data_IF_232584141286
#
_entry.id   IF_232584141286
#
_cell.length_a   1.000
_cell.length_b   1.000
_cell.length_c   1.000
_cell.angle_alpha   90.00
_cell.angle_beta   90.00
_cell.angle_gamma   90.00
#
_symmetry.space_group_name_H-M   'P 1'
#
loop_
_entity.id
_entity.type
_entity.pdbx_description
1 polymer ?
#
# COMPACT_ATOMS: atom_id res chain seq x y z
N UNK A 1 -3.21 1.77 50.30
CA UNK A 1 -3.52 0.71 49.21
C UNK A 1 -2.97 0.52 48.13
N UNK A 2 -2.56 -0.97 47.74
CA UNK A 2 -1.74 -0.71 46.85
C UNK A 2 -3.00 -1.35 45.97
N UNK A 3 -3.33 -0.47 45.30
CA UNK A 3 -4.12 -0.54 44.10
C UNK A 3 -3.56 -1.77 42.79
N UNK A 4 -4.17 -3.38 43.27
CA UNK A 4 -3.78 -4.24 42.23
C UNK A 4 -4.63 -3.57 40.54
N UNK A 5 -3.33 -3.52 40.00
CA UNK A 5 -3.88 -3.43 38.72
C UNK A 5 -4.23 -4.71 37.74
N UNK A 6 -4.94 -4.79 37.29
CA UNK A 6 -6.00 -6.61 36.56
C UNK A 6 -5.40 -5.93 35.86
N UNK A 7 -4.26 -7.28 35.30
CA UNK A 7 -3.78 -7.92 33.84
C UNK A 7 -4.65 -8.55 33.42
N UNK A 8 -5.04 -8.40 32.34
CA UNK A 8 -5.52 -8.95 31.14
C UNK A 8 -4.69 -9.72 30.06
N UNK A 9 -4.28 -11.33 30.40
CA UNK A 9 -3.57 -11.93 29.20
C UNK A 9 -4.60 -13.04 28.95
N UNK A 10 -4.39 -12.86 27.41
CA UNK A 10 -5.07 -14.14 26.54
C UNK A 10 -3.72 -15.08 26.21
N UNK A 11 -3.92 -16.45 26.30
CA UNK A 11 -3.23 -16.85 25.95
C UNK A 11 -3.30 -17.53 24.75
N UNK A 12 -2.80 -16.87 23.60
CA UNK A 12 -2.83 -16.93 22.45
C UNK A 12 -1.43 -16.70 21.25
N UNK A 13 -1.37 -17.08 20.23
CA UNK A 13 -0.50 -16.98 19.11
C UNK A 13 -0.36 -15.62 18.42
N UNK A 14 0.93 -15.11 18.84
CA UNK A 14 1.23 -13.72 18.15
C UNK A 14 0.23 -13.02 17.19
N UNK A 15 -0.61 -12.17 17.76
CA UNK A 15 -1.96 -11.26 16.78
C UNK A 15 -1.01 -11.19 15.25
N UNK A 16 -1.41 -11.32 13.88
CA UNK A 16 -1.04 -10.71 12.58
C UNK A 16 -1.27 -9.34 12.55
N UNK A 17 -0.75 -8.65 11.78
CA UNK A 17 -1.25 -7.27 11.71
C UNK A 17 -2.22 -7.12 10.55
N UNK A 18 -2.99 -5.77 10.44
CA UNK A 18 -4.03 -6.05 9.50
C UNK A 18 -3.47 -5.12 8.47
N UNK A 19 -2.98 -5.85 7.46
CA UNK A 19 -3.05 -5.40 6.59
C UNK A 19 -3.82 -4.10 5.48
N UNK A 20 -3.70 -2.98 5.66
CA UNK A 20 -3.88 -1.50 5.55
C UNK A 20 -3.96 -1.28 3.72
N UNK A 21 -3.38 -1.75 3.33
CA UNK A 21 -2.61 -2.13 1.75
C UNK A 21 -2.91 -0.40 1.19
N UNK A 22 -3.25 0.43 0.24
CA UNK A 22 -2.92 1.47 -0.51
C UNK A 22 -3.39 2.63 0.71
N UNK A 23 -4.50 2.24 1.45
CA UNK A 23 -5.18 2.86 2.55
C UNK A 23 -4.25 3.12 4.17
N UNK A 24 -2.49 2.84 3.78
CA UNK A 24 -1.69 2.99 4.70
C UNK A 24 -1.22 4.03 4.45
N UNK A 25 -0.76 4.66 3.06
CA UNK A 25 -1.03 5.90 3.22
C UNK A 25 -1.33 7.03 3.44
N UNK A 26 -2.69 7.01 3.41
CA UNK A 26 -3.97 8.27 4.48
C UNK A 26 -3.76 7.77 5.52
N UNK A 27 -3.66 9.65 6.37
CA UNK A 27 -4.03 9.82 7.86
C UNK A 27 -5.09 10.10 7.80
N UNK A 28 -6.40 10.52 6.68
CA UNK A 28 -7.98 10.53 6.61
C UNK A 28 -8.14 9.90 5.50
N UNK A 29 -9.18 8.78 5.60
CA UNK A 29 -9.77 8.57 4.28
C UNK A 29 -11.10 8.47 4.44
N UNK A 30 -12.05 9.08 4.06
CA UNK A 30 -13.60 9.04 4.04
C UNK A 30 -14.17 8.63 2.84
N UNK A 31 -15.42 7.87 2.98
CA UNK A 31 -16.50 7.66 1.84
C UNK A 31 -16.91 8.61 1.18
N UNK A 32 -17.58 9.42 2.17
CA UNK A 32 -18.52 10.47 1.90
C UNK A 32 -18.04 11.72 1.44
N UNK A 33 -17.57 12.49 2.47
CA UNK A 33 -16.80 13.43 2.63
C UNK A 33 -15.70 13.86 3.87
N UNK A 34 -14.75 14.58 3.88
CA UNK A 34 -14.23 15.20 4.88
C UNK A 34 -14.48 17.14 5.15
N UNK A 35 -14.55 17.30 6.61
CA UNK A 35 -15.06 18.70 6.98
C UNK A 35 -14.20 19.31 7.74
N UNK A 36 -13.57 19.97 7.35
CA UNK A 36 -12.89 20.07 9.13
C UNK A 36 -12.85 22.09 9.33
N UNK A 37 -13.01 22.22 10.56
CA UNK A 37 -13.02 23.42 11.10
C UNK A 37 -11.71 23.76 11.85
N UNK A 38 -11.29 25.31 11.90
CA UNK A 38 -9.91 25.34 12.60
C UNK A 38 -8.58 24.90 12.20
N UNK A 39 -7.75 25.38 12.42
CA UNK A 39 -6.36 24.55 12.07
C UNK A 39 -5.94 23.58 12.50
N UNK A 40 -6.12 22.51 12.10
CA UNK A 40 -6.46 21.33 12.25
C UNK A 40 -4.64 20.73 11.27
N UNK A 41 -3.90 20.09 11.44
CA UNK A 41 -2.67 19.87 10.97
C UNK A 41 -3.43 18.05 10.55
N UNK A 42 -2.43 17.65 8.91
CA UNK A 42 -2.57 16.52 8.86
C UNK A 42 -1.68 15.73 8.43
N UNK A 43 -0.54 14.70 8.89
CA UNK A 43 0.77 14.52 8.51
C UNK A 43 0.38 13.02 7.82
N UNK A 44 0.30 13.02 6.55
CA UNK A 44 0.16 11.92 5.86
C UNK A 44 -1.40 12.37 4.76
N UNK A 45 -1.84 11.39 3.72
CA UNK A 45 -2.64 11.95 2.58
C UNK A 45 -3.99 11.78 2.74
N UNK A 46 -4.98 12.54 2.65
CA UNK A 46 -5.97 12.71 3.04
C UNK A 46 -6.93 12.10 1.45
N UNK A 47 -8.07 11.09 1.50
CA UNK A 47 -8.50 10.95 0.53
C UNK A 47 -10.31 11.06 0.60
N UNK A 48 -10.80 11.17 0.08
CA UNK A 48 -12.28 10.81 -0.35
C UNK A 48 -12.87 9.76 -1.72
N UNK A 49 -13.60 8.89 -1.49
CA UNK A 49 -14.33 8.11 -2.66
C UNK A 49 -15.18 7.37 -1.89
N UNK A 50 -15.80 7.25 -2.50
CA UNK A 50 -16.79 7.64 -4.08
C UNK A 50 -17.13 9.13 -4.24
N UNK A 51 -16.91 9.97 -2.52
CA UNK A 51 -17.31 11.17 -2.56
C UNK A 51 -15.90 12.29 -2.86
N UNK A 52 -16.44 13.16 -3.34
CA UNK A 52 -15.30 14.35 -3.61
C UNK A 52 -15.21 15.77 -3.08
N UNK A 53 -16.16 15.73 -1.64
CA UNK A 53 -16.21 16.68 -0.99
C UNK A 53 -15.10 17.18 0.02
N UNK A 54 -14.00 17.65 -0.02
CA UNK A 54 -12.95 18.06 0.92
C UNK A 54 -13.26 19.53 1.21
N UNK A 55 -13.75 20.10 2.22
CA UNK A 55 -13.50 21.44 3.10
C UNK A 55 -12.91 21.51 4.56
N UNK A 56 -13.03 22.84 4.19
CA UNK A 56 -12.06 23.26 5.62
C UNK A 56 -10.34 23.29 5.26
N UNK A 57 -9.73 23.28 4.29
CA UNK A 57 -8.69 23.31 4.40
C UNK A 57 -8.51 24.32 2.85
N UNK A 58 -7.85 25.77 3.34
CA UNK A 58 -7.98 26.04 4.94
C UNK A 58 -9.13 26.39 5.51
N UNK A 59 -8.80 26.52 6.75
CA UNK A 59 -7.61 26.90 7.83
C UNK A 59 -6.75 25.30 8.08
N UNK A 60 -7.18 24.18 8.07
CA UNK A 60 -7.18 23.10 7.83
C UNK A 60 -5.40 23.19 7.19
N UNK A 61 -4.57 21.86 7.70
CA UNK A 61 -3.12 22.07 6.48
C UNK A 61 -3.49 20.31 6.45
N UNK A 62 -2.91 19.77 4.86
CA UNK A 62 -2.65 18.54 4.90
C UNK A 62 -0.95 18.25 4.02
N UNK A 63 -0.20 17.88 5.17
CA UNK A 63 1.21 17.51 4.99
C UNK A 63 1.36 16.26 4.32
N UNK A 64 0.84 16.09 2.93
CA UNK A 64 0.57 15.17 2.02
C UNK A 64 -0.57 15.19 1.02
N UNK A 65 -0.93 14.71 0.08
CA UNK A 65 -1.98 14.71 -1.13
C UNK A 65 -3.30 15.09 -0.71
N UNK A 66 -4.11 15.69 -1.02
CA UNK A 66 -5.33 15.48 -1.19
C UNK A 66 -6.11 14.86 -2.65
N UNK A 67 -6.21 13.60 -2.52
CA UNK A 67 -6.99 13.25 -3.27
C UNK A 67 -8.78 12.73 -3.40
N UNK A 68 -9.31 13.36 -4.10
CA UNK A 68 -10.65 13.81 -4.07
C UNK A 68 -11.06 13.11 -5.67
N UNK A 69 -11.72 11.56 -4.99
CA UNK A 69 -12.87 11.18 -6.27
C UNK A 69 -11.90 10.44 -7.36
N UNK A 70 -10.69 10.27 -7.16
CA UNK A 70 -9.43 9.42 -8.17
C UNK A 70 -9.26 8.29 -7.74
N UNK A 71 -8.56 7.72 -8.77
CA UNK A 71 -8.21 6.19 -8.56
C UNK A 71 -7.18 5.98 -7.33
N UNK A 72 -6.34 6.85 -6.93
CA UNK A 72 -6.13 6.63 -5.80
C UNK A 72 -6.69 6.45 -4.44
N UNK A 73 -7.52 7.53 -4.12
CA UNK A 73 -8.67 7.41 -2.81
C UNK A 73 -9.81 5.85 -3.11
N UNK A 74 -10.04 5.65 -4.41
CA UNK A 74 -10.82 4.80 -4.91
C UNK A 74 -10.47 3.42 -4.15
N UNK A 75 -8.83 2.89 -4.50
CA UNK A 75 -7.85 1.26 -4.51
C UNK A 75 -7.91 1.43 -2.74
N UNK A 76 -7.62 2.68 -1.98
CA UNK A 76 -7.40 2.60 -0.91
C UNK A 76 -8.88 2.44 0.17
N UNK A 77 -10.14 3.19 -0.70
CA UNK A 77 -11.74 2.54 -0.05
C UNK A 77 -11.51 1.08 -0.02
N UNK A 78 -11.63 0.32 -1.43
CA UNK A 78 -11.41 -1.34 -1.34
C UNK A 78 -10.46 -1.60 -0.76
N UNK A 79 -9.32 -1.03 -0.33
CA UNK A 79 -8.54 -2.15 0.50
C UNK A 79 -8.97 -1.46 1.90
N UNK A 80 -8.97 -0.61 2.22
CA UNK A 80 -9.54 -0.41 3.74
C UNK A 80 -10.90 -1.53 3.97
N UNK A 81 -11.50 -1.63 3.02
CA UNK A 81 -12.85 -2.49 2.79
C UNK A 81 -12.42 -3.76 3.26
N UNK A 82 -11.08 -4.38 2.44
CA UNK A 82 -10.68 -5.70 3.06
C UNK A 82 -9.71 -5.99 4.50
N UNK A 83 -9.46 -4.56 4.89
CA UNK A 83 -8.64 -4.28 6.07
C UNK A 83 -9.76 -4.64 7.10
N UNK A 84 -10.88 -3.96 6.64
CA UNK A 84 -12.01 -3.68 7.84
C UNK A 84 -12.74 -5.18 8.04
N UNK A 85 -12.93 -5.94 7.06
CA UNK A 85 -13.20 -6.87 6.90
C UNK A 85 -12.45 -8.57 7.60
N UNK A 86 -11.21 -7.93 8.00
CA UNK A 86 -9.58 -8.76 7.99
C UNK A 86 -9.96 -8.58 9.63
N UNK A 87 -9.87 -7.54 10.35
CA UNK A 87 -10.28 -7.14 12.09
C UNK A 87 -10.85 -7.56 11.96
N UNK A 88 -12.57 -7.44 11.14
CA UNK A 88 -14.02 -7.88 11.81
C UNK A 88 -14.13 -9.48 12.12
N UNK A 89 -13.24 -9.92 11.10
CA UNK A 89 -13.23 -11.14 11.41
C UNK A 89 -12.04 -12.15 12.17
N UNK A 90 -11.08 -11.62 12.79
CA UNK A 90 -10.46 -11.73 13.92
C UNK A 90 -11.03 -13.08 15.16
N UNK A 91 -10.36 -14.19 15.31
CA UNK A 91 -10.87 -14.38 16.48
C UNK A 91 -10.70 -13.26 17.60
N UNK A 92 -11.97 -13.68 18.07
CA UNK A 92 -12.19 -12.47 19.82
C UNK A 92 -11.28 -13.65 20.94
N UNK A 93 -10.04 -12.75 21.14
CA UNK A 93 -8.97 -13.64 22.85
C UNK A 93 -10.22 -13.15 24.17
N UNK A 94 -10.74 -11.87 23.72
CA UNK A 94 -10.84 -11.50 25.38
C UNK A 94 -12.44 -10.25 24.88
N UNK A 95 -13.53 -10.73 24.88
CA UNK A 95 -15.18 -9.97 25.54
C UNK A 95 -14.82 -9.07 26.93
N UNK A 96 -14.80 -8.02 26.38
CA UNK A 96 -15.32 -6.75 27.26
C UNK A 96 -16.41 -5.78 26.65
N UNK A 97 -17.09 -6.63 26.05
CA UNK A 97 -18.89 -5.94 26.33
C UNK A 97 -19.05 -5.44 27.35
N UNK A 98 -19.69 -4.11 27.63
CA UNK A 98 -20.32 -3.57 28.76
C UNK A 98 -19.22 -2.91 29.51
N UNK A 99 -18.02 -3.01 29.41
CA UNK A 99 -16.90 -2.47 30.53
C UNK A 99 -16.35 -1.27 29.95
N UNK A 100 -16.23 -0.37 30.48
CA UNK A 100 -15.07 1.13 29.89
C UNK A 100 -13.52 0.56 30.07
N UNK A 101 -12.57 1.34 28.72
CA UNK A 101 -11.62 0.58 28.50
C UNK A 101 -10.45 2.04 29.39
N UNK A 102 -11.16 2.35 29.89
CA UNK A 102 -10.61 3.94 31.03
C UNK A 102 -9.95 3.14 32.33
N UNK A 103 -8.56 3.14 32.59
CA UNK A 103 -7.99 2.35 33.43
C UNK A 103 -7.44 1.17 33.28
N UNK A 104 -7.60 0.51 32.42
CA UNK A 104 -6.88 -1.05 32.21
C UNK A 104 -5.63 -0.41 31.49
N UNK A 105 -4.73 -1.35 31.77
CA UNK A 105 -3.76 -2.14 31.14
C UNK A 105 -4.08 -3.43 30.07
N UNK A 106 -4.19 -3.52 28.74
CA UNK A 106 -4.37 -4.43 27.53
C UNK A 106 -2.90 -4.96 27.37
N UNK A 107 -2.62 -6.22 26.97
CA UNK A 107 -1.61 -6.84 26.38
C UNK A 107 -1.94 -7.65 24.95
N UNK A 108 -1.01 -7.80 23.92
CA UNK A 108 -1.56 -7.86 22.58
C UNK A 108 -2.44 -9.22 22.54
N UNK A 109 -3.48 -8.75 21.70
CA UNK A 109 -4.87 -9.58 21.50
C UNK A 109 -5.94 -9.04 20.82
N UNK A 110 -6.95 -9.90 20.47
CA UNK A 110 -8.22 -9.08 19.86
C UNK A 110 -9.01 -8.88 20.99
N UNK A 111 -9.36 -7.93 21.70
CA UNK A 111 -10.65 -7.38 22.30
C UNK A 111 -12.21 -7.32 21.39
N UNK A 112 -13.10 -7.55 22.40
CA UNK A 112 -13.88 -7.89 21.29
C UNK A 112 -15.14 -6.43 22.10
N UNK A 113 -16.38 -6.43 21.63
CA UNK A 113 -17.55 -5.58 21.95
C UNK A 113 -18.98 -6.45 21.30
N UNK A 114 -19.88 -6.62 21.26
CA UNK A 114 -20.96 -7.25 20.96
C UNK A 114 -21.81 -5.56 20.87
N UNK A 115 -21.37 -4.57 21.20
CA UNK A 115 -22.16 -3.10 21.59
C UNK A 115 -21.28 -2.50 21.07
N UNK A 116 -21.39 -0.96 21.67
CA UNK A 116 -20.54 0.00 22.00
C UNK A 116 -19.60 -0.35 22.69
N UNK A 117 -18.08 0.29 22.82
CA UNK A 117 -16.92 0.94 23.47
C UNK A 117 -17.09 2.16 23.85
N UNK A 118 -16.57 2.41 25.16
CA UNK A 118 -16.53 3.55 25.54
C UNK A 118 -15.07 3.42 26.38
N UNK A 119 -14.52 5.02 26.17
CA UNK A 119 -13.05 5.49 26.49
C UNK A 119 -13.12 6.70 27.67
N UNK A 120 -12.85 6.31 29.08
CA UNK A 120 -12.86 7.45 30.04
C UNK A 120 -11.75 7.25 30.94
N UNK A 121 -10.63 7.98 30.39
CA UNK A 121 -9.55 8.67 31.05
C UNK A 121 -8.48 7.32 30.27
N UNK A 122 -7.24 7.29 30.85
CA UNK A 122 -6.22 6.43 30.35
C UNK A 122 -6.89 4.70 29.72
N UNK A 123 -6.90 4.32 28.62
CA UNK A 123 -5.87 3.03 28.10
C UNK A 123 -4.49 3.13 28.24
N UNK A 124 -4.03 1.66 28.20
CA UNK A 124 -2.54 1.48 28.73
C UNK A 124 -2.45 0.30 27.85
N UNK A 125 -1.95 -0.15 26.74
CA UNK A 125 -1.41 -0.81 25.60
C UNK A 125 0.13 -1.08 25.71
N UNK A 126 0.36 -2.18 26.28
CA UNK A 126 1.77 -3.00 27.16
C UNK A 126 2.09 -4.05 25.65
N UNK A 127 3.09 -3.91 25.20
CA UNK A 127 4.03 -4.57 24.35
C UNK A 127 4.43 -5.83 25.16
N UNK A 128 4.46 -5.79 26.36
CA UNK A 128 5.58 -6.61 27.07
C UNK A 128 6.93 -6.97 26.70
N UNK A 129 7.48 -5.97 25.58
CA UNK A 129 8.97 -5.97 25.21
C UNK A 129 8.64 -6.70 23.54
N UNK A 130 7.68 -7.07 23.25
CA UNK A 130 8.03 -7.13 21.71
C UNK A 130 7.35 -6.42 20.85
N UNK A 131 8.13 -5.22 20.27
CA UNK A 131 7.87 -4.03 19.15
C UNK A 131 6.93 -4.85 18.26
N UNK A 132 6.23 -5.95 17.66
CA UNK A 132 5.40 -6.16 16.79
C UNK A 132 4.33 -7.23 17.46
N UNK A 133 4.20 -6.40 18.76
CA UNK A 133 2.76 -6.69 19.62
C UNK A 133 1.63 -5.99 18.95
N UNK A 134 0.20 -6.47 18.26
CA UNK A 134 -1.02 -6.47 17.63
C UNK A 134 -1.99 -5.96 18.89
N UNK A 135 -2.83 -4.99 18.95
CA UNK A 135 -3.93 -5.10 19.26
C UNK A 135 -5.22 -4.30 18.72
N UNK A 136 -5.86 -5.22 18.50
CA UNK A 136 -7.18 -5.29 18.15
C UNK A 136 -8.30 -5.30 18.61
N UNK A 137 -9.04 -4.07 18.24
CA UNK A 137 -10.20 -3.61 19.07
C UNK A 137 -11.79 -4.20 17.89
N UNK A 138 -12.37 -4.86 18.30
CA UNK A 138 -13.69 -5.30 17.24
C UNK A 138 -14.62 -4.77 18.07
N UNK A 139 -15.64 -3.29 17.31
CA UNK A 139 -16.93 -3.05 18.07
C UNK A 139 -17.99 -3.25 17.55
N UNK A 140 -18.98 -3.88 17.65
CA UNK A 140 -19.67 -4.36 17.06
C UNK A 140 -21.13 -2.78 16.51
N UNK A 141 -20.87 -1.81 17.36
CA UNK A 141 -21.48 -0.52 17.46
C UNK A 141 -20.30 0.65 17.40
N UNK A 142 -20.71 1.57 18.46
CA UNK A 142 -19.70 2.99 18.54
C UNK A 142 -18.85 2.90 19.30
N UNK A 143 -17.74 3.82 18.76
CA UNK A 143 -16.39 4.26 19.51
C UNK A 143 -16.51 5.48 20.31
N UNK A 144 -16.56 5.51 21.55
CA UNK A 144 -16.75 7.15 22.26
C UNK A 144 -15.35 7.46 23.18
N UNK A 145 -14.93 8.35 23.23
CA UNK A 145 -14.51 8.82 23.92
C UNK A 145 -14.59 10.20 25.01
N UNK A 146 -14.52 10.02 26.04
CA UNK A 146 -14.77 11.18 26.99
C UNK A 146 -13.27 12.27 26.39
N UNK A 147 -14.05 13.44 27.18
CA UNK A 147 -12.72 14.42 27.15
C UNK A 147 -12.02 14.33 27.97
N UNK A 148 -10.68 14.51 27.22
CA UNK A 148 -9.19 14.23 27.12
C UNK A 148 -8.68 12.90 27.85
N UNK A 149 -9.79 11.99 27.09
CA UNK A 149 -8.89 11.05 27.32
C UNK A 149 -7.62 10.08 26.59
N UNK A 150 -7.17 9.39 26.89
CA UNK A 150 -5.74 8.86 26.20
C UNK A 150 -5.59 7.45 26.05
N UNK A 151 -5.19 6.90 25.17
CA UNK A 151 -4.76 6.11 24.65
C UNK A 151 -2.61 5.82 24.56
N UNK A 152 -2.11 4.91 26.51
CA UNK A 152 -0.87 4.93 26.17
C UNK A 152 -0.06 3.44 25.52
N UNK A 153 0.74 3.94 24.95
CA UNK A 153 1.44 2.84 24.46
C UNK A 153 2.76 2.65 25.20
N UNK A 154 3.40 1.38 25.94
CA UNK A 154 4.69 1.05 26.73
C UNK A 154 5.17 -0.21 26.02
N UNK A 155 6.33 -0.27 27.04
CA UNK A 155 7.07 -1.90 26.44
C UNK A 155 7.27 -1.71 24.98
N UNK A 156 7.48 -0.97 24.20
CA UNK A 156 7.43 -1.19 22.83
C UNK A 156 6.31 -1.29 21.75
N UNK A 157 5.06 -1.24 22.71
CA UNK A 157 4.09 -0.94 21.71
C UNK A 157 4.04 0.23 20.78
N UNK A 158 3.76 0.12 19.34
CA UNK A 158 4.05 0.95 18.51
C UNK A 158 2.05 1.54 17.56
N UNK A 159 2.39 2.26 17.30
CA UNK A 159 0.89 2.78 17.38
C UNK A 159 0.11 2.23 15.85
N UNK A 160 1.19 2.34 14.95
CA UNK A 160 0.59 1.79 13.71
C UNK A 160 0.15 -0.15 14.14
N UNK A 161 0.36 -0.71 14.86
CA UNK A 161 0.07 -2.01 15.14
C UNK A 161 -1.21 -2.44 16.13
N UNK A 162 -1.81 -0.87 16.80
CA UNK A 162 -2.96 -0.46 16.83
C UNK A 162 -4.60 -0.77 16.33
N UNK A 163 -5.35 -1.36 15.95
CA UNK A 163 -6.11 -1.59 14.97
C UNK A 163 -7.96 -1.01 15.64
N UNK A 164 -8.87 -0.48 15.42
CA UNK A 164 -9.87 -0.04 15.72
C UNK A 164 -11.33 -0.49 14.58
N UNK A 165 -11.63 -1.68 14.84
CA UNK A 165 -12.34 -2.09 13.70
C UNK A 165 -13.68 -1.58 14.34
N UNK A 166 -14.42 -0.84 14.05
CA UNK A 166 -15.79 0.12 14.43
C UNK A 166 -16.96 -0.08 13.75
N UNK A 167 -18.30 -0.80 13.77
CA UNK A 167 -19.62 -1.32 13.29
C UNK A 167 -20.44 -0.48 12.82
N UNK A 168 -19.95 0.79 13.62
CA UNK A 168 -20.74 2.12 12.60
C UNK A 168 -20.01 3.12 12.88
N UNK A 169 -19.97 4.25 13.69
CA UNK A 169 -18.54 5.92 14.17
C UNK A 169 -18.01 5.45 15.16
N UNK A 170 -17.02 6.59 15.08
CA UNK A 170 -16.38 6.59 15.98
C UNK A 170 -16.25 7.80 16.54
N UNK A 171 -16.43 8.35 17.44
CA UNK A 171 -16.16 10.12 18.40
C UNK A 171 -14.98 10.10 19.08
N UNK A 172 -14.07 10.89 18.84
CA UNK A 172 -13.13 11.18 19.95
C UNK A 172 -13.42 12.54 20.61
N UNK A 173 -13.50 12.46 22.09
CA UNK A 173 -13.99 13.71 22.64
C UNK A 173 -13.13 14.39 22.72
N UNK A 174 -13.68 15.73 23.49
CA UNK A 174 -12.05 17.00 23.20
C UNK A 174 -11.11 16.75 23.88
N UNK A 175 -10.08 17.27 22.80
CA UNK A 175 -8.68 17.22 23.68
C UNK A 175 -7.80 15.77 23.62
N UNK A 176 -8.73 14.84 23.48
CA UNK A 176 -8.39 13.15 23.75
C UNK A 176 -6.99 12.78 22.54
N UNK A 177 -6.20 12.17 23.68
CA UNK A 177 -4.66 11.51 22.72
C UNK A 177 -5.15 10.18 22.25
N UNK A 178 -5.28 9.90 20.95
CA UNK A 178 -5.84 8.88 20.95
C UNK A 178 -4.56 8.26 20.05
N UNK A 179 -4.57 6.57 19.90
CA UNK A 179 -3.65 5.37 19.19
C UNK A 179 -4.14 4.84 18.68
N UNK A 180 -3.53 4.52 17.12
CA UNK A 180 -4.15 3.61 16.41
C UNK A 180 -5.05 4.20 15.16
N UNK A 181 -5.15 2.91 14.30
CA UNK A 181 -5.67 2.72 13.23
C UNK A 181 -7.35 2.63 13.19
N UNK A 182 -8.04 3.90 13.02
CA UNK A 182 -9.69 3.32 13.07
C UNK A 182 -9.71 3.21 11.43
N UNK A 183 -11.16 1.92 11.90
CA UNK A 183 -11.53 1.27 10.59
C UNK A 183 -12.82 1.39 10.77
N UNK A 184 -13.38 2.59 10.69
CA UNK A 184 -15.16 2.70 10.54
C UNK A 184 -15.91 2.78 9.54
N UNK A 185 -16.87 1.77 9.85
CA UNK A 185 -18.19 1.41 8.94
C UNK A 185 -18.67 2.65 8.77
N UNK A 186 -19.39 3.79 9.13
CA UNK A 186 -19.71 4.97 8.69
C UNK A 186 -19.11 6.05 9.20
N UNK A 187 -19.02 6.90 10.01
CA UNK A 187 -18.79 8.27 9.65
C UNK A 187 -17.45 8.15 10.97
N UNK A 188 -16.02 8.97 11.26
CA UNK A 188 -15.29 9.72 12.09
C UNK A 188 -15.50 11.24 12.53
N UNK A 189 -15.58 11.09 13.91
CA UNK A 189 -15.54 12.81 13.92
C UNK A 189 -14.72 12.86 15.45
N UNK A 190 -13.46 14.12 14.98
CA UNK A 190 -12.71 14.37 16.31
C UNK A 190 -13.61 16.00 16.51
N UNK A 191 -14.06 15.90 17.65
CA UNK A 191 -14.03 17.04 18.68
C UNK A 191 -12.46 18.20 19.29
N UNK A 192 -12.75 19.07 19.26
CA UNK A 192 -12.03 20.14 19.18
C UNK A 192 -11.11 19.60 19.68
N UNK A 193 -9.63 19.93 19.20
CA UNK A 193 -8.36 19.47 19.98
C UNK A 193 -8.07 18.27 20.23
N UNK A 194 -8.55 17.10 19.64
CA UNK A 194 -8.05 15.84 19.69
C UNK A 194 -7.07 15.79 18.88
N UNK A 195 -6.15 14.27 19.51
CA UNK A 195 -5.38 14.37 18.26
C UNK A 195 -5.05 12.57 18.06
N UNK A 196 -4.38 12.20 16.79
CA UNK A 196 -4.51 10.72 16.33
C UNK A 196 -2.71 10.57 15.95
N UNK A 197 -2.39 9.86 16.72
CA UNK A 197 -0.73 8.75 16.07
C UNK A 197 -1.71 7.81 15.56
N UNK A 198 -1.29 7.66 14.50
CA UNK A 198 -2.85 7.08 13.45
C UNK A 198 -3.52 7.24 12.62
N UNK A 199 -4.54 6.66 12.22
CA UNK A 199 -5.64 7.16 11.34
C UNK A 199 -6.85 6.88 11.49
N UNK A 200 -7.35 7.96 10.68
CA UNK A 200 -8.94 8.28 10.91
C UNK A 200 -9.38 7.49 9.58
N UNK A 201 -9.76 6.52 8.88
CA UNK A 201 -10.32 5.78 7.93
C UNK A 201 -11.86 5.24 8.09
N UNK A 202 -12.48 5.99 7.09
CA UNK A 202 -14.18 5.90 7.15
C UNK A 202 -14.33 5.16 5.86
N UNK A 203 -15.44 3.93 6.08
CA UNK A 203 -15.76 3.44 4.89
C UNK A 203 -16.89 3.92 4.19
N UNK A 204 -17.64 4.19 4.62
CA UNK A 204 -19.01 5.12 3.67
C UNK A 204 -19.47 6.28 3.97
N UNK A 205 -18.99 6.78 4.97
CA UNK A 205 -19.48 8.29 6.00
C UNK A 205 -18.56 8.87 5.78
N UNK A 206 -18.36 9.99 6.44
CA UNK A 206 -17.81 11.33 6.36
C UNK A 206 -16.61 11.17 7.88
N UNK A 207 -15.46 12.15 7.56
CA UNK A 207 -14.49 12.23 8.51
C UNK A 207 -14.91 13.81 9.23
N UNK A 208 -15.05 14.29 10.22
CA UNK A 208 -15.14 15.53 10.73
C UNK A 208 -14.19 15.86 11.92
N UNK A 209 -13.19 17.31 11.56
CA UNK A 209 -12.39 17.90 12.19
C UNK A 209 -12.60 18.97 12.52
N UNK A 210 -11.98 19.32 13.96
CA UNK A 210 -12.10 20.25 14.23
C UNK A 210 -10.49 21.16 14.71
N UNK A 211 -9.83 21.49 14.64
CA UNK A 211 -8.20 21.59 15.40
C UNK A 211 -7.99 20.67 15.61
N UNK A 212 -7.56 19.58 14.93
CA UNK A 212 -7.00 18.57 15.38
C UNK A 212 -5.81 18.44 14.62
N UNK A 213 -4.87 17.17 15.47
CA UNK A 213 -3.15 16.75 14.69
C UNK A 213 -3.89 15.32 14.79
N UNK A 214 -3.42 14.85 13.12
CA UNK A 214 -3.45 13.22 13.11
C UNK A 214 -1.99 13.41 11.73
N UNK A 215 -1.26 12.35 12.91
CA UNK A 215 -0.09 12.16 12.22
C UNK A 215 -0.52 10.54 11.56
N UNK A 216 -0.32 10.38 10.72
CA UNK A 216 0.35 8.88 10.36
C UNK A 216 1.41 8.15 10.64
N UNK A 217 1.13 7.36 11.22
CA UNK A 217 1.85 6.39 12.10
C UNK A 217 3.03 5.42 10.95
N UNK A 218 3.63 5.43 11.29
CA UNK A 218 4.75 3.98 10.42
C UNK A 218 5.36 3.51 11.79
N UNK A 219 5.23 1.92 11.91
CA UNK A 219 5.91 1.38 12.77
C UNK A 219 7.66 1.48 12.55
N UNK A 220 8.31 1.14 13.20
CA UNK A 220 9.52 0.85 12.88
C UNK A 220 9.59 -0.60 11.96
N UNK A 221 9.71 -0.46 11.42
CA UNK A 221 9.81 -1.75 10.38
C UNK A 221 10.79 -2.96 11.08
N UNK A 222 10.25 -3.85 10.84
CA UNK A 222 11.04 -5.51 11.40
C UNK A 222 11.07 -5.85 10.10
N UNK A 223 13.08 -5.46 9.44
CA UNK A 223 12.71 -6.43 8.34
C UNK A 223 12.99 -7.92 8.36
N UNK A 224 12.33 -8.66 8.11
CA UNK A 224 11.97 -9.79 7.83
C UNK A 224 13.19 -10.91 6.75
N UNK A 225 14.28 -11.75 7.11
CA UNK A 225 15.07 -12.25 6.41
C UNK A 225 14.42 -13.55 6.18
N UNK A 226 14.62 -13.00 4.62
CA UNK A 226 14.00 -14.39 3.46
C UNK A 226 15.54 -15.04 2.83
N UNK A 227 15.66 -15.82 3.78
CA UNK A 227 16.53 -17.09 2.63
C UNK A 227 15.77 -18.14 2.16
N UNK A 228 14.45 -18.58 2.59
CA UNK A 228 13.69 -19.66 1.41
C UNK A 228 12.38 -19.57 1.26
N UNK A 229 11.08 -20.16 1.91
CA UNK A 229 9.99 -19.80 1.57
C UNK A 229 9.36 -19.32 2.61
N UNK A 230 8.34 -18.27 2.26
CA UNK A 230 7.52 -17.93 3.36
C UNK A 230 6.14 -18.10 2.51
N UNK A 231 5.49 -18.79 3.07
CA UNK A 231 3.73 -18.88 2.87
C UNK A 231 2.73 -18.78 3.45
N UNK A 232 2.16 -18.10 3.37
CA UNK A 232 1.04 -16.84 4.02
C UNK A 232 1.36 -16.00 5.01
N UNK A 233 0.48 -15.54 5.76
CA UNK A 233 1.13 -14.45 6.91
C UNK A 233 1.46 -12.84 6.30
N UNK A 234 1.51 -12.08 7.02
CA UNK A 234 1.52 -11.00 7.16
C UNK A 234 3.02 -10.26 7.75
N UNK A 235 3.91 -9.44 7.32
CA UNK A 235 5.33 -8.89 7.36
C UNK A 235 5.31 -7.72 7.30
N UNK A 236 6.05 -7.31 7.93
CA UNK A 236 6.36 -5.68 7.39
C UNK A 236 7.34 -4.87 6.57
N UNK A 237 8.73 -6.05 6.41
CA UNK A 237 9.39 -5.35 5.48
C UNK A 237 10.19 -6.87 4.93
N UNK A 238 10.69 -7.00 3.52
CA UNK A 238 10.92 -8.44 3.58
C UNK A 238 12.60 -8.07 2.64
N UNK A 239 13.48 -8.71 3.76
CA UNK A 239 14.79 -8.50 2.66
C UNK A 239 15.37 -9.77 2.15
N UNK A 240 15.76 -9.74 1.01
CA UNK A 240 16.50 -11.04 0.64
C UNK A 240 17.75 -11.06 0.54
N UNK A 241 18.67 -11.55 1.50
CA UNK A 241 19.73 -11.43 1.59
C UNK A 241 20.53 -11.73 0.18
N UNK A 242 21.84 -11.26 0.26
CA UNK A 242 22.86 -11.39 -1.14
C UNK A 242 22.86 -13.08 -0.87
N UNK A 243 22.99 -14.03 -2.59
CA UNK A 243 23.17 -14.72 -2.94
C UNK A 243 21.70 -15.45 -2.30
N UNK A 244 21.06 -15.13 -1.30
CA UNK A 244 19.78 -15.77 -0.75
C UNK A 244 18.74 -16.05 -2.16
N UNK A 245 17.82 -17.22 -1.96
CA UNK A 245 16.68 -17.62 -2.46
C UNK A 245 15.46 -17.31 -1.45
N UNK A 246 14.90 -15.92 -2.12
CA UNK A 246 13.34 -16.16 -1.10
C UNK A 246 12.17 -16.78 -2.66
N UNK A 247 10.95 -17.15 -1.27
CA UNK A 247 10.04 -17.19 -2.60
C UNK A 247 8.74 -16.81 -1.13
N UNK A 248 8.07 -15.79 -1.64
CA UNK A 248 7.10 -14.93 -0.97
C UNK A 248 5.54 -15.65 -1.90
N UNK A 249 4.73 -16.32 -1.17
CA UNK A 249 3.78 -17.11 -1.84
C UNK A 249 2.50 -17.30 -0.99
N UNK A 250 1.59 -16.20 -1.41
CA UNK A 250 0.39 -15.81 -1.00
C UNK A 250 0.09 -15.23 0.67
N UNK A 251 1.82 -14.17 0.55
CA UNK A 251 1.94 -13.51 1.78
C UNK A 251 1.44 -12.04 1.47
N UNK A 252 1.34 -11.20 2.54
CA UNK A 252 1.31 -9.82 2.90
C UNK A 252 2.22 -9.38 3.16
N UNK A 253 2.91 -7.97 2.44
CA UNK A 253 3.74 -7.44 3.15
C UNK A 253 3.22 -5.95 2.85
N UNK A 254 3.59 -5.70 4.34
CA UNK A 254 2.73 -4.36 4.12
C UNK A 254 3.77 -2.84 3.90
N UNK A 255 4.82 -3.15 3.90
CA UNK A 255 5.76 -2.38 3.13
C UNK A 255 6.81 -2.81 2.42
N UNK A 256 7.83 -2.94 2.25
CA UNK A 256 8.97 -2.78 1.17
C UNK A 256 9.58 -4.33 1.15
N UNK A 257 9.76 -4.41 -0.35
CA UNK A 257 10.77 -5.98 -0.54
C UNK A 257 11.91 -5.66 -1.28
N UNK A 258 13.04 -5.44 -0.48
CA UNK A 258 14.42 -5.66 -0.74
C UNK A 258 15.16 -6.55 -1.38
N UNK A 259 15.62 -6.36 -2.34
CA UNK A 259 16.63 -8.02 -3.19
C UNK A 259 17.85 -7.50 -3.12
N UNK A 260 18.56 -8.20 -2.46
CA UNK A 260 20.06 -8.76 -2.03
C UNK A 260 20.89 -8.75 -3.69
N UNK A 261 22.19 -8.73 -3.49
CA UNK A 261 23.08 -8.62 -4.92
C UNK A 261 22.79 -10.54 -5.14
N UNK A 262 23.12 -10.45 -6.39
CA UNK A 262 23.13 -12.27 -6.80
C UNK A 262 22.26 -12.98 -5.88
N UNK A 263 20.90 -12.17 -5.23
CA UNK A 263 19.40 -13.05 -4.84
C UNK A 263 18.59 -13.39 -5.95
N UNK A 264 17.80 -14.31 -5.23
CA UNK A 264 16.86 -14.79 -6.15
C UNK A 264 15.40 -14.21 -5.37
N UNK A 265 14.41 -13.71 -5.91
CA UNK A 265 13.21 -13.02 -5.59
C UNK A 265 11.86 -14.26 -6.07
N UNK A 266 10.92 -14.80 -5.90
CA UNK A 266 9.83 -15.57 -6.58
C UNK A 266 9.01 -15.26 -5.66
N UNK A 267 7.94 -14.59 -6.32
CA UNK A 267 6.13 -14.49 -5.72
C UNK A 267 5.29 -14.90 -6.54
N UNK A 268 4.15 -15.73 -6.00
CA UNK A 268 3.12 -16.18 -6.78
C UNK A 268 1.94 -16.47 -5.51
N UNK A 269 0.57 -16.58 -5.97
CA UNK A 269 -0.80 -17.03 -5.39
C UNK A 269 -1.36 -15.53 -4.44
N UNK A 270 -1.38 -14.98 -5.60
CA UNK A 270 -1.65 -13.88 -4.74
C UNK A 270 -1.17 -12.92 -3.25
N UNK A 271 -0.18 -12.80 -3.64
CA UNK A 271 1.02 -12.49 -2.70
C UNK A 271 1.10 -10.27 -2.82
N UNK A 272 0.35 -9.87 -1.64
CA UNK A 272 0.32 -8.43 -1.86
C UNK A 272 1.59 -7.86 -1.08
N UNK A 273 1.90 -6.82 -1.86
CA UNK A 273 3.32 -5.81 -1.35
C UNK A 273 2.34 -4.53 -1.39
N UNK A 274 2.57 -3.97 -0.15
CA UNK A 274 1.93 -2.36 0.11
C UNK A 274 3.24 -1.31 -0.27
N UNK A 275 4.28 -1.67 -0.06
CA UNK A 275 5.44 -1.00 -0.29
C UNK A 275 6.08 -1.46 -1.50
N UNK A 276 7.48 -0.90 -1.92
CA UNK A 276 8.27 -1.05 -3.00
C UNK A 276 8.83 -2.51 -3.15
N UNK A 277 9.18 -2.83 -4.75
CA UNK A 277 9.91 -3.72 -5.09
C UNK A 277 11.06 -3.47 -5.52
N UNK A 278 12.33 -3.04 -4.72
CA UNK A 278 13.52 -2.62 -5.17
C UNK A 278 14.77 -3.69 -5.65
N UNK A 279 15.74 -3.89 -6.09
CA UNK A 279 16.84 -4.71 -6.45
C UNK A 279 17.86 -4.09 -6.98
N UNK A 280 18.97 -4.67 -6.52
CA UNK A 280 20.15 -3.65 -7.56
C UNK A 280 21.40 -4.94 -7.44
N UNK A 281 21.11 -5.48 -8.90
CA UNK A 281 21.92 -6.75 -9.08
C UNK A 281 22.05 -8.18 -8.38
N UNK A 282 20.71 -8.38 -8.77
CA UNK A 282 19.82 -9.39 -8.15
C UNK A 282 20.22 -10.34 -9.51
N UNK A 283 20.20 -11.71 -9.03
CA UNK A 283 20.37 -12.59 -9.63
C UNK A 283 19.21 -13.08 -10.74
N UNK A 284 17.89 -13.06 -10.12
CA UNK A 284 16.69 -12.66 -11.07
C UNK A 284 15.57 -12.51 -10.04
N UNK A 285 14.32 -11.90 -10.50
CA UNK A 285 13.47 -11.48 -9.72
C UNK A 285 11.96 -11.57 -10.73
N UNK A 286 11.21 -12.13 -9.94
CA UNK A 286 9.75 -13.13 -10.85
C UNK A 286 8.51 -12.54 -9.95
N UNK A 287 8.05 -11.68 -10.19
CA UNK A 287 6.65 -11.37 -9.71
C UNK A 287 5.56 -11.84 -10.19
N UNK A 288 5.19 -13.01 -9.99
CA UNK A 288 3.99 -14.00 -10.18
C UNK A 288 2.92 -13.53 -9.59
N UNK A 289 1.74 -12.91 -10.07
CA UNK A 289 0.43 -12.86 -9.64
C UNK A 289 0.94 -12.39 -8.38
N UNK A 290 1.47 -10.82 -8.23
CA UNK A 290 1.57 -10.60 -7.19
C UNK A 290 1.29 -8.81 -7.42
N UNK A 291 0.40 -8.38 -6.39
CA UNK A 291 0.24 -6.70 -6.39
C UNK A 291 1.28 -6.21 -5.72
N UNK A 292 1.64 -5.79 -6.41
CA UNK A 292 2.64 -4.36 -5.60
C UNK A 292 2.12 -2.54 -5.63
N UNK A 293 1.47 -2.50 -4.64
CA UNK A 293 1.06 -0.94 -4.57
C UNK A 293 1.74 0.17 -4.52
N UNK A 294 2.86 0.22 -4.20
CA UNK A 294 4.46 1.16 -4.40
C UNK A 294 5.10 0.83 -6.06
N UNK A 295 6.51 1.05 -6.00
CA UNK A 295 7.24 1.60 -7.42
C UNK A 295 7.25 0.25 -7.42
N UNK A 296 8.16 -0.65 -8.98
CA UNK A 296 8.98 -1.69 -8.91
C UNK A 296 9.99 -1.24 -9.42
N UNK A 297 11.02 -1.10 -8.93
CA UNK A 297 12.72 -0.56 -9.55
C UNK A 297 13.52 -1.66 -9.41
N UNK A 298 13.68 -1.79 -10.49
CA UNK A 298 14.95 -3.11 -10.80
C UNK A 298 15.64 -3.19 -11.75
N UNK A 299 17.35 -2.78 -10.96
CA UNK A 299 18.57 -2.52 -11.41
C UNK A 299 19.38 -3.79 -11.68
N UNK A 300 20.25 -3.82 -12.90
CA UNK A 300 21.52 -4.63 -13.14
C UNK A 300 21.51 -6.20 -12.97
N UNK A 301 19.71 -6.66 -13.13
CA UNK A 301 19.69 -7.93 -12.71
C UNK A 301 19.96 -8.82 -13.81
N UNK A 302 20.85 -9.90 -13.37
CA UNK A 302 21.62 -10.79 -14.36
C UNK A 302 20.84 -11.35 -14.84
N UNK A 303 20.07 -12.51 -14.50
CA UNK A 303 18.75 -13.25 -15.12
C UNK A 303 17.59 -12.80 -15.11
N UNK A 304 16.91 -13.57 -15.33
CA UNK A 304 15.62 -13.15 -15.76
C UNK A 304 14.17 -12.27 -15.22
N UNK A 305 14.32 -11.39 -15.56
CA UNK A 305 12.83 -10.53 -15.14
C UNK A 305 11.52 -10.73 -15.51
N UNK A 306 10.76 -11.64 -14.54
CA UNK A 306 9.31 -11.63 -15.32
C UNK A 306 8.25 -10.61 -13.89
N UNK A 307 7.42 -10.09 -14.57
CA UNK A 307 6.62 -9.23 -14.05
C UNK A 307 5.47 -9.08 -14.61
N UNK A 308 4.23 -10.40 -14.03
CA UNK A 308 2.87 -10.07 -14.63
C UNK A 308 2.07 -11.53 -14.01
N UNK A 309 0.60 -11.87 -14.83
CA UNK A 309 -0.17 -12.79 -14.63
C UNK A 309 0.56 -14.01 -14.68
N UNK A 310 0.57 -15.56 -13.91
CA UNK A 310 0.59 -16.60 -14.36
C UNK A 310 -1.20 -17.13 -14.31
N UNK A 311 -1.57 -17.08 -16.32
CA UNK A 311 -2.75 -18.46 -16.22
C UNK A 311 -3.84 -17.07 -16.73
N UNK A 312 -3.83 -15.94 -16.24
CA UNK A 312 -5.38 -15.19 -16.13
C UNK A 312 -6.13 -15.11 -15.06
N UNK A 313 -5.72 -15.17 -14.12
CA UNK A 313 -6.20 -16.01 -12.87
C UNK A 313 -6.80 -14.05 -12.07
N UNK A 314 -6.28 -13.61 -12.43
CA UNK A 314 -5.98 -11.83 -12.03
C UNK A 314 -5.46 -11.00 -12.69
N UNK A 315 -5.41 -9.73 -13.15
CA UNK A 315 -4.71 -8.61 -13.74
C UNK A 315 -3.60 -7.84 -12.62
N UNK A 316 -2.60 -8.45 -12.11
CA UNK A 316 -1.48 -7.52 -10.98
C UNK A 316 -1.16 -6.21 -11.18
N UNK A 317 -1.28 -5.45 -10.27
CA UNK A 317 -1.48 -4.07 -9.69
C UNK A 317 0.02 -3.73 -9.61
N UNK A 318 0.57 -2.79 -10.28
CA UNK A 318 1.65 -1.98 -9.95
C UNK A 318 1.13 -0.15 -9.72
N UNK A 319 1.09 -0.41 -8.41
CA UNK A 319 0.42 0.94 -7.91
C UNK A 319 1.34 2.52 -8.27
N UNK A 320 2.53 2.06 -8.64
CA UNK A 320 2.87 3.33 -9.00
C UNK A 320 3.76 3.06 -10.54
N UNK A 321 5.29 3.51 -10.47
CA UNK A 321 5.92 3.28 -11.95
C UNK A 321 6.69 1.94 -11.81
N UNK A 322 6.58 1.28 -13.01
CA UNK A 322 7.69 0.07 -13.24
C UNK A 322 9.29 0.63 -13.91
N UNK A 323 10.09 0.85 -13.35
CA UNK A 323 11.53 0.77 -13.66
C UNK A 323 12.40 -0.51 -13.70
N UNK A 324 12.98 -0.49 -15.04
CA UNK A 324 13.74 -1.39 -14.82
C UNK A 324 15.17 -0.63 -16.13
N UNK A 325 15.77 -0.79 -15.42
CA UNK A 325 17.04 -0.41 -15.64
C UNK A 325 18.15 -0.65 -15.53
N UNK A 326 18.79 -0.76 -16.79
CA UNK A 326 20.34 -1.46 -16.69
C UNK A 326 20.75 -2.81 -16.79
N UNK A 327 19.52 -3.87 -16.70
CA UNK A 327 19.52 -5.55 -16.12
C UNK A 327 19.82 -6.27 -18.14
N UNK A 328 20.62 -7.07 -17.42
CA UNK A 328 21.16 -8.12 -18.17
C UNK A 328 20.76 -9.07 -18.87
N UNK A 329 19.39 -9.87 -17.77
CA UNK A 329 18.80 -10.99 -17.97
C UNK A 329 17.40 -10.71 -19.14
N UNK A 330 17.22 -11.30 -19.82
CA UNK A 330 15.58 -11.01 -20.29
C UNK A 330 14.68 -10.51 -19.38
N UNK A 331 13.57 -9.84 -19.86
CA UNK A 331 12.77 -9.12 -19.23
C UNK A 331 11.16 -9.27 -20.19
N UNK A 332 10.40 -9.48 -19.60
CA UNK A 332 8.97 -9.47 -19.83
C UNK A 332 8.28 -8.78 -18.87
N UNK A 333 7.36 -7.94 -19.19
CA UNK A 333 6.57 -7.17 -18.35
C UNK A 333 5.07 -7.90 -19.20
N UNK A 334 3.54 -8.23 -18.47
CA UNK A 334 2.69 -8.83 -19.00
C UNK A 334 1.51 -8.60 -18.04
N UNK A 335 0.44 -8.25 -18.72
CA UNK A 335 -0.98 -8.00 -18.24
C UNK A 335 -0.96 -7.67 -17.00
N UNK A 336 0.08 -6.40 -16.97
CA UNK A 336 0.08 -5.65 -15.18
C UNK A 336 -1.06 -4.22 -15.64
N UNK A 337 -1.24 -3.57 -14.98
CA UNK A 337 -2.40 -2.71 -14.36
C UNK A 337 -1.30 -1.81 -13.93
N UNK A 338 -0.52 -0.70 -14.05
CA UNK A 338 0.81 0.02 -13.92
C UNK A 338 -0.32 1.38 -13.72
N UNK A 339 -0.18 1.89 -12.42
CA UNK A 339 -0.59 3.48 -11.76
C UNK A 339 0.20 4.51 -12.29
N UNK A 340 1.20 4.32 -12.50
CA UNK A 340 2.32 5.03 -13.13
C UNK A 340 2.98 5.16 -14.75
N UNK A 341 4.17 5.09 -14.46
CA UNK A 341 4.87 4.86 -15.77
C UNK A 341 5.52 3.74 -16.17
N UNK A 342 5.92 3.05 -17.18
CA UNK A 342 6.89 1.75 -17.47
C UNK A 342 7.76 2.38 -17.99
N UNK A 343 9.11 2.28 -17.40
CA UNK A 343 9.94 2.56 -18.17
C UNK A 343 11.44 1.98 -17.90
N UNK A 344 11.67 0.93 -19.32
CA UNK A 344 12.64 0.44 -19.57
C UNK A 344 13.80 1.09 -20.34
N UNK A 345 14.88 1.35 -19.43
CA UNK A 345 16.29 1.74 -19.92
C UNK A 345 17.69 1.14 -19.85
N UNK A 346 18.08 1.21 -20.64
CA UNK A 346 19.95 1.10 -21.24
C UNK A 346 20.00 -0.50 -20.88
N UNK A 347 19.03 -1.33 -20.99
CA UNK A 347 18.61 -2.88 -20.66
C UNK A 347 19.44 -3.93 -21.65
N UNK A 348 20.11 -4.93 -21.48
CA UNK A 348 21.45 -5.36 -22.50
C UNK A 348 20.91 -6.72 -23.07
N UNK A 349 19.24 -7.45 -22.83
CA UNK A 349 18.81 -8.68 -23.59
C UNK A 349 17.57 -8.26 -24.01
N UNK A 350 16.94 -9.51 -24.20
CA UNK A 350 15.23 -9.23 -24.43
C UNK A 350 14.86 -8.41 -23.90
N UNK A 351 13.68 -8.18 -24.41
CA UNK A 351 12.73 -7.28 -24.06
C UNK A 351 11.42 -6.75 -24.57
N UNK A 352 10.39 -7.27 -23.62
CA UNK A 352 9.21 -8.12 -24.04
C UNK A 352 7.98 -7.33 -23.04
N UNK A 353 7.36 -6.27 -23.91
CA UNK A 353 6.20 -5.46 -22.51
C UNK A 353 5.08 -5.49 -23.52
N UNK A 354 3.99 -6.59 -23.05
CA UNK A 354 2.84 -7.55 -23.51
C UNK A 354 1.74 -6.81 -22.74
N UNK A 355 0.55 -6.61 -23.31
CA UNK A 355 -0.85 -6.38 -23.22
C UNK A 355 -0.50 -6.19 -21.77
N UNK A 356 0.26 -4.55 -21.32
CA UNK A 356 -0.62 -3.56 -20.28
C UNK A 356 -0.90 -2.82 -19.99
N UNK A 357 -1.62 -2.57 -18.93
CA UNK A 357 -2.61 -0.82 -18.99
C UNK A 357 -1.60 -0.24 -18.26
N UNK A 358 -1.36 1.49 -18.77
CA UNK A 358 -0.42 2.07 -18.54
C UNK A 358 -1.15 3.44 -18.27
N UNK A 359 -1.15 4.13 -17.20
CA UNK A 359 -1.57 5.18 -16.89
C UNK A 359 -0.84 6.33 -17.75
N UNK A 360 -0.15 6.43 -17.16
CA UNK A 360 1.00 7.81 -17.67
C UNK A 360 1.67 7.23 -19.04
N UNK A 361 3.15 6.90 -19.17
CA UNK A 361 3.78 6.58 -20.33
C UNK A 361 4.96 5.63 -20.11
N UNK A 362 4.87 5.00 -21.96
CA UNK A 362 5.94 3.77 -21.47
C UNK A 362 6.84 4.13 -22.41
N UNK A 363 7.97 3.57 -21.85
CA UNK A 363 9.31 4.40 -22.00
C UNK A 363 10.29 3.40 -22.44
N UNK A 364 10.69 3.23 -23.61
CA UNK A 364 11.95 2.14 -23.98
C UNK A 364 12.98 2.76 -25.19
N UNK A 365 13.95 3.31 -24.17
CA UNK A 365 15.08 3.61 -24.09
C UNK A 365 16.87 3.52 -23.78
N UNK A 366 17.33 3.79 -24.75
CA UNK A 366 19.18 2.87 -25.23
C UNK A 366 18.91 1.63 -24.84
N UNK A 367 18.34 0.90 -25.34
CA UNK A 367 18.39 -0.78 -25.11
C UNK A 367 19.25 -1.03 -26.22
N UNK A 368 20.11 -2.40 -25.65
CA UNK A 368 20.95 -3.23 -26.19
C UNK A 368 21.03 -4.48 -26.44
N UNK A 369 20.87 -5.67 -27.18
CA UNK A 369 20.50 -7.16 -26.94
C UNK A 369 19.56 -7.32 -28.31
N UNK A 370 19.19 -8.45 -28.04
CA UNK A 370 18.33 -9.85 -29.30
C UNK A 370 16.86 -8.75 -29.50
N UNK A 371 16.14 -8.36 -29.01
CA UNK A 371 14.98 -8.03 -29.34
C UNK A 371 14.01 -6.88 -28.77
N UNK A 372 13.25 -6.09 -29.65
CA UNK A 372 12.53 -5.71 -28.13
C UNK A 372 10.91 -5.99 -29.04
N UNK A 373 9.90 -6.48 -27.89
CA UNK A 373 8.37 -6.16 -28.31
C UNK A 373 7.45 -5.18 -27.36
N UNK A 374 6.80 -4.35 -28.01
CA UNK A 374 6.49 -3.71 -27.33
C UNK A 374 4.63 -3.85 -27.94
N UNK A 375 3.81 -4.55 -27.10
CA UNK A 375 2.74 -5.09 -28.02
C UNK A 375 1.38 -5.03 -27.38
N UNK A 376 0.75 -4.70 -27.37
CA UNK A 376 -1.04 -5.34 -27.09
C UNK A 376 -1.18 -4.38 -26.16
N UNK A 377 -0.26 -3.03 -25.62
CA UNK A 377 -0.48 -2.18 -24.21
C UNK A 377 -1.47 -1.14 -24.31
N UNK A 378 -1.96 -0.64 -23.62
CA UNK A 378 -2.67 0.53 -23.32
C UNK A 378 -2.13 1.65 -22.33
N UNK A 379 -1.96 2.93 -23.19
CA UNK A 379 -1.14 3.89 -22.30
C UNK A 379 -1.85 5.28 -22.28
N UNK A 380 -2.20 5.88 -21.66
CA UNK A 380 -2.48 7.12 -21.16
C UNK A 380 -1.80 8.23 -21.64
N UNK A 381 -0.80 8.11 -21.37
CA UNK A 381 0.47 9.09 -21.68
C UNK A 381 1.05 8.93 -23.41
N UNK A 382 2.44 8.87 -23.18
CA UNK A 382 3.09 8.60 -24.67
C UNK A 382 3.43 7.29 -24.57
N UNK A 383 4.22 7.21 -25.53
CA UNK A 383 4.80 5.88 -26.15
C UNK A 383 6.23 6.57 -26.32
N UNK A 384 7.28 5.89 -26.47
CA UNK A 384 8.92 6.52 -26.38
C UNK A 384 9.15 5.21 -26.59
N UNK A 385 9.91 5.49 -28.07
CA UNK A 385 10.87 4.26 -28.15
C UNK A 385 12.39 4.66 -28.54
N UNK A 386 13.08 5.06 -28.55
CA UNK A 386 14.40 5.71 -28.60
C UNK A 386 15.88 5.06 -28.50
N UNK A 387 17.06 5.50 -29.29
CA UNK A 387 18.12 5.04 -29.29
C UNK A 387 18.42 3.24 -28.68
N UNK A 388 17.44 2.55 -29.64
CA UNK A 388 17.49 1.28 -29.54
C UNK A 388 18.20 0.76 -30.51
N UNK A 389 19.67 -0.27 -30.20
CA UNK A 389 20.41 -0.73 -30.93
C UNK A 389 20.35 -2.60 -30.87
N UNK A 390 19.67 -2.82 -31.21
CA UNK A 390 19.07 -4.59 -30.81
C UNK A 390 19.74 -5.47 -32.38
N UNK A 391 19.95 -6.55 -31.99
CA UNK A 391 20.46 -6.92 -33.36
C UNK A 391 19.21 -8.42 -34.38
N UNK A 392 18.23 -7.98 -33.93
CA UNK A 392 17.22 -8.54 -34.66
C UNK A 392 15.85 -7.43 -34.99
N UNK A 393 15.08 -7.50 -33.57
CA UNK A 393 13.68 -6.32 -34.03
C UNK A 393 13.65 -5.64 -33.05
N UNK A 394 13.20 -4.21 -33.62
CA UNK A 394 12.00 -2.96 -32.59
C UNK A 394 10.82 -3.43 -33.25
N UNK A 395 10.01 -4.15 -32.09
CA UNK A 395 8.82 -4.51 -32.61
C UNK A 395 7.54 -3.14 -32.07
N UNK A 396 6.39 -2.50 -32.36
CA UNK A 396 5.53 -1.80 -31.49
C UNK A 396 4.37 -2.18 -32.02
N UNK A 397 3.47 -3.32 -31.63
CA UNK A 397 2.48 -3.51 -32.65
C UNK A 397 1.00 -3.68 -31.46
N UNK A 398 0.01 -2.99 -32.22
CA UNK A 398 -1.48 -3.29 -31.84
C UNK A 398 -1.34 -2.77 -30.23
N UNK A 399 -1.18 -1.15 -29.68
CA UNK A 399 -0.80 -0.54 -28.99
C UNK A 399 -2.02 0.45 -29.29
N UNK A 400 -3.00 0.71 -27.97
CA UNK A 400 -3.81 1.45 -28.15
C UNK A 400 -2.91 3.13 -27.20
N UNK A 401 -2.77 4.00 -27.55
CA UNK A 401 -1.95 5.10 -27.15
C UNK A 401 -2.60 6.34 -26.95
N UNK A 402 -2.80 6.99 -26.07
CA UNK A 402 -4.05 8.41 -25.86
C UNK A 402 -3.04 9.13 -26.55
N UNK A 403 -1.69 9.62 -26.42
CA UNK A 403 -0.37 10.65 -26.55
C UNK A 403 0.02 10.16 -27.78
N UNK A 404 1.00 10.79 -27.90
CA UNK A 404 1.94 10.69 -29.22
C UNK A 404 2.92 9.03 -28.75
N UNK A 405 3.16 8.91 -30.22
CA UNK A 405 3.89 7.56 -30.62
C UNK A 405 5.21 8.11 -31.31
N UNK A 406 6.65 8.12 -30.31
CA UNK A 406 7.62 8.38 -30.57
C UNK A 406 8.86 7.73 -31.01
N UNK A 407 8.84 7.62 -31.91
CA UNK A 407 10.53 6.27 -32.34
C UNK A 407 11.52 7.39 -33.21
N UNK A 408 12.53 7.26 -32.18
CA UNK A 408 13.56 8.05 -32.54
C UNK A 408 15.01 7.26 -32.91
N UNK A 409 15.85 7.31 -33.82
CA UNK A 409 17.17 6.64 -33.71
C UNK A 409 17.37 4.89 -33.27
N UNK A 410 16.71 4.43 -33.37
CA UNK A 410 16.04 2.96 -33.54
C UNK A 410 17.00 1.83 -34.98
N UNK A 411 17.55 1.02 -34.53
CA UNK A 411 18.67 0.05 -35.12
C UNK A 411 18.14 -1.14 -35.08
N UNK A 412 17.31 -1.80 -35.64
CA UNK A 412 16.95 -1.67 -36.79
C UNK A 412 15.70 -0.94 -36.60
N UNK A 413 15.65 -0.17 -37.65
CA UNK A 413 13.99 0.61 -37.44
C UNK A 413 12.55 -0.49 -36.92
N UNK A 414 11.68 0.64 -35.96
CA UNK A 414 10.74 -0.41 -35.67
C UNK A 414 10.03 -0.62 -36.83
N UNK A 415 9.01 -1.85 -36.56
CA UNK A 415 7.89 -1.81 -37.22
C UNK A 415 7.30 -2.23 -36.32
N UNK A 416 5.95 -1.03 -36.92
CA UNK A 416 5.11 0.05 -36.24
C UNK A 416 3.38 -0.33 -36.58
N UNK A 417 3.19 -1.90 -36.94
CA UNK A 417 1.61 -2.15 -37.17
C UNK A 417 0.56 -1.88 -36.19
N UNK A 418 -0.99 -1.51 -36.51
CA UNK A 418 -1.51 -1.79 -35.81
C UNK A 418 -1.91 -0.98 -34.46
N UNK A 419 -1.37 0.08 -34.25
CA UNK A 419 -1.36 1.12 -33.49
C UNK A 419 -2.25 2.12 -33.17
N UNK A 420 -3.30 2.10 -32.45
CA UNK A 420 -4.17 3.39 -32.21
C UNK A 420 -3.63 4.44 -31.54
N UNK A 421 -3.24 5.77 -31.86
CA UNK A 421 -2.61 6.68 -31.32
C UNK A 421 -3.50 7.59 -31.73
N UNK A 422 -3.54 7.96 -30.81
CA UNK A 422 -4.40 9.72 -30.49
C UNK A 422 -3.85 11.44 -30.73
N UNK A 423 -2.72 11.27 -30.17
CA UNK A 423 -1.48 11.79 -30.67
C UNK A 423 -1.04 11.89 -32.43
N UNK A 424 0.04 12.07 -32.35
CA UNK A 424 1.23 12.25 -33.30
C UNK A 424 1.88 11.23 -33.55
N UNK A 425 2.47 10.87 -34.77
CA UNK A 425 3.18 9.71 -34.80
C UNK A 425 4.98 10.40 -35.64
N UNK A 426 5.99 10.29 -34.66
CA UNK A 426 7.01 11.18 -34.72
C UNK A 426 7.99 10.07 -34.86
N UNK A 427 9.23 10.62 -35.95
CA UNK A 427 10.35 9.58 -36.40
C UNK A 427 10.28 8.54 -37.47
N UNK A 428 10.83 7.65 -36.79
CA UNK A 428 10.46 6.63 -37.36
C UNK A 428 9.52 5.59 -37.39
N UNK A 429 8.18 5.80 -36.67
CA UNK A 429 7.19 5.33 -36.43
C UNK A 429 6.16 6.84 -37.33
N UNK A 430 6.77 7.37 -38.05
CA UNK A 430 5.85 8.51 -38.40
C UNK A 430 4.91 8.24 -40.13
#
# INVERSE_FOLDING_TARGET
>A
MILSTLVISPAAAAEARVGLGTASAFAVLAGSAVTNTGPSMITGDLGVSPGSAVSGFPPGQVLGTIHADDATAAQAQSDLTIAYNDAAGRACDVDLTGQDLGGMTLTSGTYCFSSSAQLTGPLTLDAEGDPNAVFIFQIGSTLTTASASSVLLINGAQSCNVYWQVGSSATLGSATTFVGNILALTSITLVTGASIDGRALARNGAVTLDTNDITRSTCEATATECTSTLEGGTFDEIVVPDGATCKLFGVVVEGDVTVGEDAKLVTRGQTQIGGDVASDGARSVLLIDTDVLGDIDLTGTTGAIVIGSAGCAVDPIAGGSIRLIGNFGTIAVCEMTVGGSLIARNNRSSLGLFDNDVTDNLIVKNHRGYAIWVKGNTVGGYTLVQDNKVSYKVSVKNNAIAGDLRCFSNIPNPVHTGNIVGGERLGGCS
#
